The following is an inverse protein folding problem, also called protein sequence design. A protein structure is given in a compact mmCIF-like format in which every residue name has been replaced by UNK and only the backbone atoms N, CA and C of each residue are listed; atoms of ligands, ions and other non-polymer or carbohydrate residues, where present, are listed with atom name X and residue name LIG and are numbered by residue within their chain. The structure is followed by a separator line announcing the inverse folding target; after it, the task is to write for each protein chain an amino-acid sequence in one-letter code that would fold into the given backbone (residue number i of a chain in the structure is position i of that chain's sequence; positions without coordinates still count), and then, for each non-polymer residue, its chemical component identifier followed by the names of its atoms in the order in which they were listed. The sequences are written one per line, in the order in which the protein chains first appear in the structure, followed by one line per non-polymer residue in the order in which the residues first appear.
data_IF_192857928811
#
_entry.id   IF_192857928811
#
_cell.length_a   1.000
_cell.length_b   1.000
_cell.length_c   1.000
_cell.angle_alpha   90.00
_cell.angle_beta   90.00
_cell.angle_gamma   90.00
#
_symmetry.space_group_name_H-M   'P 1'
#
loop_
_entity.id
_entity.type
_entity.pdbx_description
1 polymer ?
#
# COMPACT_ATOMS: atom_id res chain seq x y z
N UNK A 1 -5.26 26.08 -8.68
CA UNK A 1 -4.24 25.71 -9.51
C UNK A 1 -4.59 24.93 -10.87
N UNK A 2 -4.80 24.73 -11.90
CA UNK A 2 -4.84 24.02 -13.16
C UNK A 2 -3.46 23.17 -13.13
N UNK A 3 -3.87 22.01 -12.50
CA UNK A 3 -2.56 20.88 -12.87
C UNK A 3 -3.19 20.54 -14.12
N UNK A 4 -1.97 20.71 -15.63
CA UNK A 4 -2.39 20.19 -16.64
C UNK A 4 -2.94 18.65 -16.90
N UNK A 5 -3.43 18.45 -17.39
CA UNK A 5 -3.86 16.64 -17.31
C UNK A 5 -1.77 16.24 -17.72
N UNK A 6 -1.53 15.54 -16.76
CA UNK A 6 -0.35 14.35 -17.35
C UNK A 6 -0.72 13.87 -18.55
N UNK A 7 -0.33 13.66 -19.80
CA UNK A 7 -0.92 13.25 -21.08
C UNK A 7 -0.58 11.72 -20.57
N UNK A 8 -1.88 10.61 -20.58
CA UNK A 8 -1.60 9.35 -20.65
C UNK A 8 -1.50 8.77 -19.14
N UNK A 9 -1.37 9.55 -18.04
CA UNK A 9 -1.04 9.24 -17.17
C UNK A 9 -3.12 9.30 -16.08
N UNK A 10 -3.04 8.70 -15.16
CA UNK A 10 -4.31 8.85 -14.41
C UNK A 10 -3.61 9.21 -12.50
N UNK A 11 -4.38 10.60 -11.80
CA UNK A 11 -4.39 10.91 -11.04
C UNK A 11 -4.53 9.89 -9.92
N UNK A 12 -4.13 9.62 -8.55
CA UNK A 12 -4.13 8.76 -7.59
C UNK A 12 -4.09 9.01 -6.77
N UNK A 13 -4.94 8.49 -5.24
CA UNK A 13 -4.65 8.64 -3.97
C UNK A 13 -3.17 7.65 -3.80
N UNK A 14 -2.20 8.40 -2.86
CA UNK A 14 -1.49 7.47 -1.82
C UNK A 14 -1.65 7.62 -0.84
N UNK A 15 -1.77 6.93 0.33
CA UNK A 15 -2.37 6.79 1.57
C UNK A 15 -0.71 6.88 2.26
N UNK A 16 -0.95 7.68 3.40
CA UNK A 16 0.81 7.42 4.13
C UNK A 16 -0.12 7.98 6.02
N UNK A 17 0.68 7.81 6.81
CA UNK A 17 0.69 8.09 8.08
C UNK A 17 1.04 9.77 8.03
N UNK A 18 0.27 10.45 9.16
CA UNK A 18 0.43 12.07 9.02
C UNK A 18 0.71 11.94 10.29
N UNK A 19 1.82 11.82 11.63
CA UNK A 19 1.63 12.16 12.69
C UNK A 19 1.43 13.30 13.62
N UNK A 20 1.13 14.26 12.57
CA UNK A 20 1.14 15.63 13.48
C UNK A 20 -0.46 15.77 13.16
N UNK A 21 -1.19 15.27 12.46
CA UNK A 21 -2.57 15.42 12.68
C UNK A 21 -3.14 13.76 13.49
N UNK A 22 -2.56 12.60 13.56
CA UNK A 22 -2.77 10.68 13.97
C UNK A 22 -3.93 10.58 12.90
N UNK A 23 -3.57 10.66 11.69
CA UNK A 23 -4.35 10.19 10.84
C UNK A 23 -3.37 9.78 9.38
N UNK A 24 -4.20 9.05 8.80
CA UNK A 24 -4.22 8.50 6.92
C UNK A 24 -4.14 9.47 6.16
N UNK A 25 -3.20 10.27 5.32
CA UNK A 25 -4.09 11.39 4.78
C UNK A 25 -2.91 10.87 3.18
N UNK A 26 -3.47 11.10 2.51
CA UNK A 26 -3.24 11.20 0.46
C UNK A 26 -2.22 11.72 0.06
N UNK A 27 -1.49 11.79 -0.36
CA UNK A 27 -0.72 12.36 -1.50
C UNK A 27 -1.17 12.12 -3.01
N UNK A 28 -1.34 12.84 -3.84
CA UNK A 28 -1.54 12.79 -5.27
C UNK A 28 -0.55 12.57 -6.34
N UNK A 29 -0.63 11.61 -6.90
CA UNK A 29 0.18 10.81 -7.57
C UNK A 29 0.07 10.74 -8.96
N UNK A 30 0.97 10.34 -10.03
CA UNK A 30 0.50 10.14 -11.15
C UNK A 30 0.61 8.72 -11.56
N UNK A 31 0.21 7.95 -12.46
CA UNK A 31 0.60 6.55 -12.65
C UNK A 31 0.57 6.20 -14.08
N UNK A 32 0.64 5.45 -14.33
CA UNK A 32 0.04 4.79 -15.80
C UNK A 32 -0.97 4.09 -15.52
N UNK A 33 -1.87 4.26 -16.64
CA UNK A 33 -3.22 3.33 -17.07
C UNK A 33 -3.21 2.21 -17.25
N UNK A 34 -2.03 1.60 -17.52
CA UNK A 34 -2.05 0.00 -18.02
C UNK A 34 -2.56 -1.09 -16.88
N UNK A 35 -2.07 -0.60 -15.73
CA UNK A 35 -2.22 -1.15 -14.64
C UNK A 35 -2.37 -0.48 -13.23
N UNK A 36 -3.41 0.33 -13.07
CA UNK A 36 -3.92 1.57 -12.08
C UNK A 36 -3.41 1.24 -10.96
N UNK A 37 -4.00 0.08 -10.36
CA UNK A 37 -4.12 -0.41 -8.50
C UNK A 37 -2.70 -0.80 -8.52
N UNK A 38 -1.96 -1.74 -9.37
CA UNK A 38 -0.68 -2.46 -9.42
C UNK A 38 0.23 -0.84 -9.02
N UNK A 39 0.20 -0.14 -10.25
CA UNK A 39 1.29 1.20 -10.34
C UNK A 39 1.02 2.21 -9.26
N UNK A 40 -0.47 2.16 -8.30
CA UNK A 40 -0.55 2.92 -7.30
C UNK A 40 0.27 2.38 -5.88
N UNK A 41 -0.32 1.07 -5.80
CA UNK A 41 0.57 0.33 -4.40
C UNK A 41 1.86 0.85 -4.68
N UNK A 42 2.71 -0.11 -5.93
CA UNK A 42 3.95 0.99 -6.45
C UNK A 42 4.06 2.08 -5.91
N UNK A 43 3.81 3.27 -5.90
CA UNK A 43 4.13 4.53 -5.79
C UNK A 43 4.05 4.31 -4.14
N UNK A 44 3.15 3.77 -3.49
CA UNK A 44 3.91 3.40 -1.40
C UNK A 44 4.74 2.68 -1.33
N UNK A 45 4.78 1.89 -1.87
CA UNK A 45 6.19 0.87 -1.75
C UNK A 45 7.62 1.95 -1.96
N UNK A 46 7.60 2.90 -3.47
CA UNK A 46 8.68 3.61 -3.40
C UNK A 46 8.97 4.62 -2.50
N UNK A 47 7.72 4.78 -1.51
CA UNK A 47 8.14 5.24 -0.60
C UNK A 47 7.98 7.38 -0.51
N UNK A 48 8.21 8.08 0.80
CA UNK A 48 7.91 9.63 0.34
C UNK A 48 9.36 10.30 -0.23
N UNK A 49 8.28 11.35 -1.14
CA UNK A 49 9.66 12.21 -1.75
C UNK A 49 9.94 12.78 -0.71
N UNK A 50 11.11 13.83 -0.68
CA UNK A 50 11.47 14.55 0.51
C UNK A 50 10.71 15.96 0.91
N UNK A 51 9.98 16.39 -0.64
CA UNK A 51 8.68 17.02 -0.14
C UNK A 51 7.73 17.01 0.32
N UNK A 52 7.19 15.74 0.34
CA UNK A 52 6.29 15.06 1.14
C UNK A 52 6.58 14.50 2.41
N UNK A 53 7.86 14.21 2.68
CA UNK A 53 8.71 14.28 4.29
C UNK A 53 8.65 15.64 4.91
N UNK A 54 8.83 16.21 4.27
CA UNK A 54 8.53 18.21 5.01
C UNK A 54 7.03 18.70 5.19
N UNK A 55 6.57 17.95 4.97
CA UNK A 55 4.93 18.00 4.94
C UNK A 55 4.30 17.42 6.59
N UNK A 56 5.44 16.65 7.14
CA UNK A 56 5.28 15.55 8.05
C UNK A 56 4.54 14.23 7.41
N UNK A 57 4.78 14.11 6.44
CA UNK A 57 4.19 11.81 5.95
C UNK A 57 5.42 11.30 6.34
N UNK A 58 5.03 10.13 7.10
CA UNK A 58 5.79 9.23 7.05
C UNK A 58 5.53 7.27 6.58
N UNK A 59 6.36 7.46 6.20
CA UNK A 59 6.14 5.84 5.55
C UNK A 59 7.72 4.90 6.02
N UNK A 60 7.59 3.26 5.77
CA UNK A 60 8.22 2.67 6.01
C UNK A 60 8.54 2.27 4.84
N UNK A 61 9.58 2.62 4.51
CA UNK A 61 10.49 2.37 3.11
C UNK A 61 11.01 1.33 2.33
N UNK A 62 9.63 0.62 2.20
CA UNK A 62 10.01 -0.82 1.31
C UNK A 62 10.71 -1.07 0.47
N UNK A 63 10.66 -0.03 -0.38
CA UNK A 63 11.81 -0.41 -1.79
C UNK A 63 10.95 -0.23 -2.63
N UNK A 64 11.59 -1.37 -3.83
CA UNK A 64 10.74 -1.70 -5.47
C UNK A 64 10.46 -3.38 -4.93
N UNK A 65 9.73 -4.11 -4.44
CA UNK A 65 9.10 -5.13 -4.13
C UNK A 65 8.19 -5.35 -5.60
N UNK A 66 8.63 -7.39 -5.33
CA UNK A 66 8.22 -7.82 -6.38
C UNK A 66 6.75 -8.28 -5.72
N UNK A 67 5.54 -7.90 -6.18
CA UNK A 67 4.31 -8.36 -5.93
C UNK A 67 3.46 -8.37 -7.03
N UNK A 68 2.26 -9.23 -6.21
CA UNK A 68 0.74 -9.35 -8.07
C UNK A 68 0.03 -8.68 -7.31
N UNK A 69 -1.21 -7.93 -8.24
CA UNK A 69 -2.64 -7.62 -8.07
C UNK A 69 -3.32 -8.13 -8.74
N UNK A 70 -4.63 -8.75 -8.60
CA UNK A 70 -5.60 -9.19 -8.93
C UNK A 70 -6.90 -8.73 -8.49
N UNK A 71 -7.95 -8.37 -9.02
CA UNK A 71 -9.37 -7.78 -8.30
C UNK A 71 -10.29 -9.39 -8.79
N UNK A 72 -10.86 -9.67 -7.86
CA UNK A 72 -11.85 -10.60 -8.09
C UNK A 72 -12.78 -10.61 -7.60
N UNK A 73 -14.30 -10.59 -7.68
CA UNK A 73 -15.35 -10.91 -6.66
C UNK A 73 -15.50 -9.05 -6.32
N UNK A 74 -14.87 -8.02 -6.94
CA UNK A 74 -14.42 -6.64 -6.56
C UNK A 74 -13.66 -6.52 -5.05
N UNK A 75 -13.05 -7.66 -5.02
CA UNK A 75 -11.94 -7.91 -3.73
C UNK A 75 -10.56 -7.77 -4.62
N UNK A 76 -9.84 -6.37 -3.80
CA UNK A 76 -8.46 -6.63 -4.31
C UNK A 76 -7.61 -7.47 -3.63
N UNK A 77 -7.06 -8.53 -3.90
CA UNK A 77 -5.90 -9.36 -3.63
C UNK A 77 -4.75 -8.82 -4.14
N UNK A 78 -4.06 -8.72 -3.15
CA UNK A 78 -2.21 -8.19 -3.32
C UNK A 78 -1.56 -9.00 -1.95
N UNK A 79 -0.76 -9.60 -3.36
CA UNK A 79 0.37 -10.62 -2.28
C UNK A 79 1.88 -10.07 -3.05
N UNK A 80 2.58 -9.89 -1.25
CA UNK A 80 3.60 -9.92 -1.61
C UNK A 80 4.32 -10.87 -1.34
N UNK A 81 5.63 -11.00 -1.21
CA UNK A 81 6.36 -12.36 -1.13
C UNK A 81 7.63 -11.91 -0.16
N UNK A 82 7.92 -12.72 0.83
CA UNK A 82 8.47 -12.61 1.98
C UNK A 82 9.59 -11.89 1.84
N UNK A 83 10.87 -12.00 1.20
CA UNK A 83 11.96 -11.56 0.99
C UNK A 83 11.79 -9.74 1.09
N UNK A 84 11.03 -9.63 0.64
CA UNK A 84 10.71 -8.02 0.27
C UNK A 84 10.26 -7.59 1.57
N UNK A 85 9.07 -7.40 2.12
CA UNK A 85 8.44 -6.79 3.60
C UNK A 85 9.58 -7.34 4.41
N UNK A 86 9.92 -8.03 4.88
CA UNK A 86 10.39 -8.47 6.16
C UNK A 86 11.55 -8.13 6.89
N UNK A 87 11.98 -7.32 5.67
CA UNK A 87 13.05 -6.31 5.96
C UNK A 87 12.66 -5.19 6.92
N UNK A 88 11.67 -4.62 6.66
CA UNK A 88 11.10 -3.41 7.21
C UNK A 88 9.81 -3.27 7.95
N UNK A 89 9.53 -4.03 8.05
CA UNK A 89 7.88 -4.25 9.18
C UNK A 89 8.73 -4.89 10.46
N UNK A 90 9.25 -4.49 10.95
CA UNK A 90 9.96 -4.58 12.31
C UNK A 90 9.15 -4.45 13.87
N UNK A 91 7.69 -3.96 13.54
CA UNK A 91 7.41 -3.53 14.60
C UNK A 91 6.08 -3.48 14.42
N UNK A 92 4.98 -3.87 14.93
CA UNK A 92 3.62 -4.02 15.17
C UNK A 92 2.90 -2.88 14.46
N UNK A 93 3.50 -1.36 14.69
CA UNK A 93 2.97 -0.39 14.43
C UNK A 93 3.08 -0.30 12.78
N UNK A 94 4.18 -0.84 12.44
CA UNK A 94 4.75 -0.49 11.20
C UNK A 94 4.00 -1.25 10.18
N UNK A 95 3.59 -2.78 10.41
CA UNK A 95 2.64 -3.78 9.94
C UNK A 95 1.32 -2.57 9.99
N UNK A 96 0.67 -2.54 11.24
CA UNK A 96 -0.64 -1.35 10.97
C UNK A 96 -1.05 -0.74 10.06
N UNK A 97 0.21 0.40 10.36
CA UNK A 97 0.27 1.76 9.12
C UNK A 97 0.48 1.11 7.30
N UNK A 98 1.20 0.17 7.50
CA UNK A 98 1.60 -0.72 5.98
C UNK A 98 0.16 -1.38 5.52
N UNK A 99 -0.53 -2.48 6.71
CA UNK A 99 -1.73 -2.68 5.85
C UNK A 99 -3.02 -1.67 5.60
N UNK A 100 -3.12 -0.65 6.39
CA UNK A 100 -4.22 0.74 6.67
C UNK A 100 -3.82 1.23 4.83
N UNK A 101 -2.48 1.54 4.83
CA UNK A 101 -2.51 2.31 3.94
C UNK A 101 -2.65 1.98 2.73
N UNK A 102 -1.93 0.90 2.25
CA UNK A 102 -2.20 -0.17 1.13
C UNK A 102 -4.11 0.03 1.06
N UNK A 103 -4.87 -0.78 2.12
CA UNK A 103 -5.73 -1.07 1.83
C UNK A 103 -6.87 0.38 1.50
N UNK A 104 -6.62 1.41 2.55
CA UNK A 104 -6.89 2.89 1.96
C UNK A 104 -6.69 3.52 0.58
N UNK A 105 -5.44 2.87 -0.16
CA UNK A 105 -5.07 3.11 -1.36
C UNK A 105 -5.71 2.26 -2.17
N UNK A 106 -5.83 0.96 -2.04
CA UNK A 106 -6.57 0.02 -2.82
C UNK A 106 -7.83 0.31 -3.39
N UNK A 107 -8.51 0.26 -2.16
CA UNK A 107 -10.00 1.03 -2.50
C UNK A 107 -10.60 2.15 -2.69
N UNK A 108 -10.04 3.20 -3.42
CA UNK A 108 -10.85 4.32 -4.07
C UNK A 108 -11.02 3.62 -5.19
N UNK A 109 -10.51 2.36 -5.75
CA UNK A 109 -10.64 2.69 -7.34
C UNK A 109 -12.30 1.68 -7.24
N UNK A 110 -13.15 2.43 -8.00
CA UNK A 110 -14.52 1.68 -8.23
C UNK A 110 -15.12 0.74 -8.13
N UNK A 111 -13.95 -0.08 -8.35
CA UNK A 111 -13.78 -2.13 -9.01
C UNK A 111 -13.61 -2.55 -7.88
N UNK A 112 -13.11 -1.72 -6.64
CA UNK A 112 -12.64 -2.39 -5.41
C UNK A 112 -13.62 -1.84 -3.95
N UNK A 113 -13.86 -2.80 -3.38
CA UNK A 113 -14.99 -3.17 -2.15
C UNK A 113 -14.15 -3.26 -0.83
N UNK A 114 -13.32 -4.12 -1.63
CA UNK A 114 -12.51 -4.53 -0.16
C UNK A 114 -10.80 -5.00 -0.54
N UNK A 115 -9.97 -4.96 -0.04
CA UNK A 115 -8.57 -5.28 0.01
C UNK A 115 -7.86 -6.46 0.85
N UNK A 116 -7.57 -7.42 0.13
CA UNK A 116 -7.26 -8.97 0.98
C UNK A 116 -5.48 -8.66 0.71
N UNK A 117 -4.50 -8.67 1.89
CA UNK A 117 -3.23 -8.65 1.96
C UNK A 117 -2.73 -9.53 2.25
N UNK A 118 -1.72 -9.90 1.57
CA UNK A 118 -0.53 -11.50 1.59
C UNK A 118 0.62 -10.94 1.40
N UNK A 119 1.05 -11.54 2.63
CA UNK A 119 2.15 -11.54 2.92
C UNK A 119 3.20 -12.99 3.13
N UNK A 120 3.97 -13.28 2.34
CA UNK A 120 4.95 -14.56 2.15
C UNK A 120 3.79 -16.09 2.12
N UNK A 121 2.75 -15.47 1.22
CA UNK A 121 1.70 -16.24 0.87
C UNK A 121 0.85 -16.77 2.12
N UNK A 122 1.07 -15.99 3.48
CA UNK A 122 0.10 -15.49 4.71
C UNK A 122 -0.94 -14.75 4.61
N UNK A 123 -1.87 -14.83 4.74
CA UNK A 123 -3.00 -13.71 5.17
C UNK A 123 -3.23 -13.16 6.09
N UNK A 124 -2.75 -13.75 7.28
CA UNK A 124 -3.31 -13.23 8.64
C UNK A 124 -1.95 -12.93 8.98
N UNK A 125 -1.09 -12.47 8.59
CA UNK A 125 0.61 -11.64 8.49
C UNK A 125 1.33 -11.15 9.78
N UNK A 126 -0.28 -10.38 10.29
CA UNK A 126 -0.21 -9.49 11.29
C UNK A 126 -0.31 -10.39 12.62
N UNK A 127 -1.32 -11.10 12.82
CA UNK A 127 -1.56 -12.44 14.01
C UNK A 127 -0.62 -13.05 14.00
N UNK A 128 0.44 -13.67 12.69
CA UNK A 128 1.37 -14.44 13.11
C UNK A 128 2.64 -13.76 13.56
N UNK A 129 2.86 -12.59 12.84
CA UNK A 129 4.33 -11.35 13.45
C UNK A 129 3.91 -11.17 14.65
N UNK A 130 2.37 -10.07 15.54
CA UNK A 130 2.47 -10.24 16.83
C UNK A 130 2.18 -11.61 17.99
N UNK A 131 1.50 -12.52 17.32
CA UNK A 131 1.05 -13.27 18.49
C UNK A 131 1.63 -15.01 18.15
N UNK A 132 2.75 -14.66 17.09
CA UNK A 132 3.13 -16.23 16.86
C UNK A 132 2.02 -17.52 16.43
N UNK A 133 0.87 -16.78 16.18
CA UNK A 133 0.04 -17.84 15.54
C UNK A 133 0.22 -18.69 14.15
N UNK A 134 -0.41 -19.81 14.11
CA UNK A 134 -0.49 -20.68 13.03
C UNK A 134 -0.77 -19.49 11.27
N UNK A 135 -0.15 -19.74 10.47
CA UNK A 135 -0.36 -19.20 9.34
C UNK A 135 -1.26 -19.75 8.42
N UNK A 136 -2.39 -19.14 8.05
CA UNK A 136 -3.26 -18.94 7.38
C UNK A 136 -3.05 -18.63 5.86
N UNK A 137 -3.11 -20.23 4.90
CA UNK A 137 -2.75 -19.85 3.75
C UNK A 137 -3.36 -18.79 3.14
N UNK A 138 -2.59 -18.00 2.09
CA UNK A 138 -3.79 -16.90 0.98
C UNK A 138 -4.75 -17.65 0.45
N UNK A 139 -5.95 -17.33 -0.12
CA UNK A 139 -6.88 -17.59 -0.68
C UNK A 139 -7.01 -17.29 -2.11
#
# INVERSE_FOLDING_TARGET
MNKKPVKDKLAVKVYFINPNIDDYVYVIRHVDKDSPLKNTIQEYLNGLTPEEKKLGFESSNFGNENFTVKIENHIAKIHFTANDLTKDLRSPQQVIDFTMAIILTAEQFDAVNDAQICVNNTYNYEITFFANEESVDCP
#
